data_IF_130957088026
#
_entry.id   IF_130957088026
#
_cell.length_a   1.000
_cell.length_b   1.000
_cell.length_c   1.000
_cell.angle_alpha   90.00
_cell.angle_beta   90.00
_cell.angle_gamma   90.00
#
_symmetry.space_group_name_H-M   'P 1'
#
loop_
_entity.id
_entity.type
_entity.pdbx_description
1 polymer ?
#
# COMPACT_ATOMS: atom_id res chain seq x y z
N UNK A 1 6.79 -32.99 -0.46
CA UNK A 1 5.46 -33.04 0.58
C UNK A 1 5.67 -33.02 2.10
N UNK A 2 7.14 -32.61 2.45
CA UNK A 2 6.88 -32.11 4.20
C UNK A 2 7.55 -30.93 4.39
N UNK A 3 7.13 -29.99 3.85
CA UNK A 3 7.13 -28.54 3.44
C UNK A 3 5.72 -27.99 3.81
N UNK A 4 5.67 -27.29 4.52
CA UNK A 4 4.23 -26.44 4.40
C UNK A 4 3.86 -25.47 2.95
N UNK A 5 2.58 -25.61 2.75
CA UNK A 5 2.02 -25.32 1.27
C UNK A 5 1.35 -24.13 1.58
N UNK A 6 1.27 -23.14 3.01
CA UNK A 6 0.48 -22.49 2.89
C UNK A 6 2.04 -21.06 3.56
N UNK A 7 3.35 -21.64 3.21
CA UNK A 7 4.50 -20.58 3.29
C UNK A 7 5.47 -21.43 2.64
N UNK A 8 5.74 -20.02 1.21
CA UNK A 8 6.92 -20.34 0.36
C UNK A 8 7.84 -18.91 1.05
N UNK A 9 9.41 -19.32 1.32
CA UNK A 9 9.94 -18.41 1.71
C UNK A 9 10.94 -18.00 0.71
N UNK A 10 11.02 -16.83 0.27
CA UNK A 10 11.87 -16.44 -0.74
C UNK A 10 13.22 -15.63 0.41
N UNK A 11 14.13 -16.78 0.55
CA UNK A 11 15.70 -16.16 1.27
C UNK A 11 16.05 -15.41 0.64
N UNK A 12 16.00 -14.96 -0.99
CA UNK A 12 17.09 -13.92 -1.63
C UNK A 12 16.57 -12.41 -0.85
N UNK A 13 17.32 -11.42 -1.55
CA UNK A 13 17.23 -10.46 -0.70
C UNK A 13 18.98 -10.04 -0.62
N UNK A 14 19.34 -8.91 -1.56
CA UNK A 14 20.88 -8.44 -1.68
C UNK A 14 21.29 -9.52 -2.45
N UNK A 15 22.82 -8.82 -2.85
CA UNK A 15 23.64 -9.38 -3.98
C UNK A 15 24.79 -9.84 -3.89
N UNK A 16 25.48 -10.80 -4.79
CA UNK A 16 26.67 -11.08 -3.74
C UNK A 16 27.04 -12.02 -2.72
N UNK A 17 28.26 -11.59 -2.07
CA UNK A 17 28.25 -12.57 -1.15
C UNK A 17 27.34 -12.16 0.36
N UNK A 18 26.93 -11.26 0.23
CA UNK A 18 25.95 -11.13 1.58
C UNK A 18 24.49 -11.32 1.62
N UNK A 19 24.43 -12.33 2.60
CA UNK A 19 23.06 -12.46 2.98
C UNK A 19 22.09 -11.97 4.22
N UNK A 20 20.96 -11.42 3.72
CA UNK A 20 20.15 -10.98 4.97
C UNK A 20 19.13 -11.60 5.18
N UNK A 21 19.05 -12.72 5.03
CA UNK A 21 18.01 -13.63 5.42
C UNK A 21 17.04 -13.71 7.06
N UNK A 22 16.93 -12.45 7.39
CA UNK A 22 16.17 -12.31 8.70
C UNK A 22 15.16 -13.01 8.85
N UNK A 23 14.00 -13.21 7.80
CA UNK A 23 12.70 -14.06 8.09
C UNK A 23 12.84 -15.36 8.21
N UNK A 24 13.69 -15.71 7.66
CA UNK A 24 14.41 -17.47 7.19
C UNK A 24 14.15 -17.95 9.49
N UNK A 25 13.88 -17.24 9.89
CA UNK A 25 13.81 -18.04 11.38
C UNK A 25 12.40 -18.41 11.38
N UNK A 26 11.40 -17.47 11.08
CA UNK A 26 9.90 -18.08 10.88
C UNK A 26 9.76 -18.89 9.84
N UNK A 27 10.73 -18.74 8.87
CA UNK A 27 10.72 -20.00 7.72
C UNK A 27 11.01 -21.02 8.18
N UNK A 28 11.95 -21.31 8.97
CA UNK A 28 12.02 -22.74 9.54
C UNK A 28 10.76 -22.92 10.78
N UNK A 29 10.11 -22.46 11.32
CA UNK A 29 9.32 -22.27 12.49
C UNK A 29 7.73 -22.85 11.59
N UNK A 30 7.35 -22.29 10.49
CA UNK A 30 6.58 -22.77 9.01
C UNK A 30 6.73 -23.73 8.54
N UNK A 31 7.98 -24.40 8.60
CA UNK A 31 8.36 -25.38 7.81
C UNK A 31 8.16 -24.99 6.32
N UNK A 32 8.80 -23.91 5.80
CA UNK A 32 8.44 -23.23 4.97
C UNK A 32 9.26 -23.86 3.73
N UNK A 33 9.19 -24.16 2.28
CA UNK A 33 9.80 -24.42 1.39
C UNK A 33 10.75 -22.96 1.15
N UNK A 34 12.29 -22.81 1.23
CA UNK A 34 12.96 -21.86 1.33
C UNK A 34 14.20 -21.76 0.07
N UNK A 35 14.03 -20.71 -0.94
CA UNK A 35 14.55 -20.72 -2.23
C UNK A 35 14.76 -19.35 -2.63
N UNK A 36 15.74 -18.93 -3.27
CA UNK A 36 16.11 -17.87 -4.05
C UNK A 36 16.27 -18.59 -5.78
N UNK A 37 15.07 -18.05 -5.86
CA UNK A 37 14.76 -18.20 -7.64
C UNK A 37 14.20 -17.40 -8.33
N UNK A 38 14.76 -17.00 -9.59
CA UNK A 38 14.37 -15.83 -10.35
C UNK A 38 13.27 -16.10 -10.88
N UNK A 39 12.35 -15.32 -10.73
CA UNK A 39 11.20 -14.28 -11.47
C UNK A 39 11.46 -14.43 -13.14
N UNK A 40 12.80 -14.01 -13.32
CA UNK A 40 12.86 -13.16 -14.89
C UNK A 40 12.99 -14.28 -15.63
N UNK A 41 12.55 -14.32 -17.00
CA UNK A 41 12.38 -14.99 -18.30
C UNK A 41 13.86 -15.17 -18.59
N UNK A 42 14.60 -14.60 -18.38
CA UNK A 42 15.95 -14.86 -18.72
C UNK A 42 16.41 -16.21 -17.83
N UNK A 43 15.77 -16.76 -16.80
CA UNK A 43 16.82 -17.18 -16.19
C UNK A 43 15.47 -18.63 -16.17
N UNK A 44 15.22 -19.47 -17.47
CA UNK A 44 13.87 -20.47 -17.26
C UNK A 44 13.76 -21.23 -16.97
N UNK A 45 14.99 -22.17 -16.28
CA UNK A 45 14.88 -23.15 -15.79
C UNK A 45 14.45 -22.73 -14.20
N UNK A 46 15.39 -22.03 -13.36
CA UNK A 46 14.58 -21.35 -12.42
C UNK A 46 12.86 -20.72 -12.17
N UNK A 47 12.91 -19.92 -13.50
CA UNK A 47 11.21 -19.71 -13.50
C UNK A 47 10.39 -20.82 -13.26
N UNK A 48 10.91 -21.87 -14.47
CA UNK A 48 10.27 -23.45 -14.43
C UNK A 48 9.76 -23.78 -12.64
N UNK A 49 10.78 -23.51 -12.27
CA UNK A 49 10.86 -24.56 -10.67
C UNK A 49 10.11 -23.82 -9.95
N UNK A 50 9.98 -22.23 -9.97
CA UNK A 50 9.49 -21.43 -9.06
C UNK A 50 8.09 -21.51 -9.48
N UNK A 51 7.99 -21.59 -10.64
CA UNK A 51 6.22 -21.33 -11.45
C UNK A 51 5.37 -22.89 -10.76
N UNK A 52 6.58 -23.82 -10.88
CA UNK A 52 6.32 -25.24 -9.91
C UNK A 52 6.16 -25.35 -8.46
N UNK A 53 6.91 -24.88 -7.80
CA UNK A 53 6.76 -24.63 -6.33
C UNK A 53 5.42 -23.43 -6.02
N UNK A 54 5.10 -22.46 -6.72
CA UNK A 54 4.19 -21.51 -6.66
C UNK A 54 2.86 -22.32 -6.82
N UNK A 55 2.67 -22.84 -8.08
CA UNK A 55 1.29 -23.96 -8.16
C UNK A 55 0.47 -24.63 -7.58
N UNK A 56 1.94 -24.98 -6.48
CA UNK A 56 1.73 -26.17 -5.25
C UNK A 56 1.68 -25.79 -4.18
N UNK A 57 1.24 -24.45 -4.05
CA UNK A 57 0.53 -23.36 -2.58
C UNK A 57 -0.85 -23.67 -2.24
N UNK A 58 -0.97 -23.70 -1.29
CA UNK A 58 -2.86 -23.61 -1.05
C UNK A 58 -3.54 -22.53 -1.37
N UNK A 59 -4.39 -22.32 -1.91
CA UNK A 59 -4.98 -20.87 -1.63
C UNK A 59 -4.89 -19.85 -1.03
N UNK A 60 -4.42 -18.66 -1.50
CA UNK A 60 -4.17 -17.66 -1.04
C UNK A 60 -2.69 -17.46 0.65
N UNK A 61 -2.14 -18.68 0.01
CA UNK A 61 -0.77 -18.48 0.93
C UNK A 61 0.10 -17.79 0.77
N UNK A 62 1.07 -17.39 1.41
CA UNK A 62 1.98 -16.28 1.71
C UNK A 62 3.07 -16.45 1.05
N UNK A 63 3.71 -15.60 0.37
CA UNK A 63 5.24 -15.43 0.32
C UNK A 63 5.89 -14.81 1.01
N UNK A 64 6.90 -14.92 1.82
CA UNK A 64 7.78 -14.56 2.74
C UNK A 64 9.22 -14.29 2.51
N UNK A 65 9.39 -12.65 2.65
CA UNK A 65 11.22 -12.42 2.10
C UNK A 65 10.80 -11.79 1.20
N UNK A 66 11.82 -11.17 0.29
CA UNK A 66 11.97 -10.71 -0.84
C UNK A 66 12.53 -11.10 -1.91
N UNK A 67 12.05 -10.57 -3.24
CA UNK A 67 12.76 -10.88 -4.60
C UNK A 67 14.17 -10.72 -4.61
N UNK A 68 14.95 -11.71 -5.64
CA UNK A 68 16.24 -11.39 -5.99
C UNK A 68 16.85 -10.58 -6.67
N UNK A 69 17.05 -9.47 -6.11
CA UNK A 69 17.74 -8.05 -6.79
C UNK A 69 18.80 -8.29 -7.58
N UNK A 70 19.37 -9.34 -7.82
CA UNK A 70 20.60 -9.67 -8.93
C UNK A 70 19.69 -10.30 -10.14
N UNK A 71 18.79 -11.43 -9.64
CA UNK A 71 18.15 -12.12 -10.75
C UNK A 71 16.91 -11.06 -11.54
N UNK A 72 15.82 -10.73 -10.83
CA UNK A 72 14.68 -10.29 -10.86
C UNK A 72 14.03 -9.32 -10.57
N UNK A 73 13.61 -8.52 -10.78
CA UNK A 73 12.58 -7.37 -10.22
C UNK A 73 11.56 -7.55 -9.27
N UNK A 74 11.31 -6.59 -8.43
CA UNK A 74 9.79 -6.70 -7.79
C UNK A 74 8.94 -6.97 -8.55
N UNK A 75 8.60 -5.67 -9.45
CA UNK A 75 7.49 -6.25 -10.59
C UNK A 75 7.40 -7.57 -11.39
N UNK A 76 8.70 -8.24 -11.52
CA UNK A 76 8.35 -9.65 -12.32
C UNK A 76 8.04 -10.88 -10.87
N UNK A 77 8.61 -10.47 -9.64
CA UNK A 77 8.29 -11.52 -8.69
C UNK A 77 7.31 -11.48 -8.22
N UNK A 78 6.18 -10.24 -8.10
CA UNK A 78 4.54 -9.75 -7.21
C UNK A 78 3.92 -10.09 -8.11
N UNK A 79 3.75 -9.90 -9.83
CA UNK A 79 3.31 -10.59 -10.65
C UNK A 79 2.82 -11.47 -10.47
N UNK A 80 4.31 -12.23 -10.95
CA UNK A 80 4.35 -13.91 -11.00
C UNK A 80 3.28 -14.36 -10.11
N UNK A 81 3.69 -13.96 -8.35
CA UNK A 81 3.40 -14.32 -7.49
C UNK A 81 1.46 -14.06 -7.34
N UNK A 82 1.17 -13.14 -7.55
CA UNK A 82 -0.37 -12.72 -7.95
C UNK A 82 -1.07 -13.77 -9.18
N UNK A 83 -0.43 -14.38 -10.47
CA UNK A 83 -1.04 -14.69 -10.95
C UNK A 83 -1.32 -16.22 -10.68
N UNK A 84 -0.77 -16.76 -9.23
CA UNK A 84 -1.13 -18.06 -8.56
C UNK A 84 -2.41 -17.71 -7.67
N UNK A 85 -2.20 -16.39 -7.62
CA UNK A 85 -3.48 -15.85 -6.16
C UNK A 85 -2.69 -15.91 -5.01
N UNK A 86 -1.51 -16.02 -4.81
CA UNK A 86 -1.04 -15.82 -3.46
C UNK A 86 -0.60 -14.31 -3.25
N UNK A 87 -0.45 -14.19 -1.73
CA UNK A 87 -0.07 -12.65 -1.56
C UNK A 87 1.71 -12.39 -0.69
N UNK A 88 1.97 -11.42 -0.85
CA UNK A 88 3.65 -11.33 -0.61
C UNK A 88 3.58 -10.57 1.07
N UNK A 89 4.84 -11.38 2.45
CA UNK A 89 5.09 -10.20 2.53
C UNK A 89 6.40 -10.16 2.72
N UNK A 90 6.96 -8.72 2.47
CA UNK A 90 7.96 -8.53 1.63
C UNK A 90 9.28 -7.86 2.05
N UNK A 91 9.70 -8.30 3.14
CA UNK A 91 10.79 -8.21 3.88
C UNK A 91 11.82 -9.36 4.23
N UNK A 92 12.75 -9.36 3.84
CA UNK A 92 13.43 -10.89 3.47
C UNK A 92 14.48 -10.78 5.53
N UNK A 93 14.85 -9.51 5.07
CA UNK A 93 15.58 -9.01 6.21
C UNK A 93 15.04 -8.44 7.77
N UNK A 94 13.65 -8.63 7.82
CA UNK A 94 12.84 -8.77 8.95
C UNK A 94 13.21 -10.08 10.00
N UNK A 95 13.66 -9.74 11.29
CA UNK A 95 14.50 -10.76 12.17
C UNK A 95 13.53 -11.28 13.01
N UNK A 96 13.57 -11.93 13.90
CA UNK A 96 12.69 -12.24 15.40
C UNK A 96 11.30 -12.79 15.02
N UNK A 97 11.16 -12.64 13.74
CA UNK A 97 9.65 -13.06 13.59
C UNK A 97 8.81 -14.25 13.92
N UNK A 98 9.87 -15.49 14.39
CA UNK A 98 9.58 -16.96 15.14
C UNK A 98 9.27 -16.31 16.19
N UNK A 99 9.95 -15.32 16.86
CA UNK A 99 9.46 -15.11 18.02
C UNK A 99 8.54 -13.89 18.40
N UNK A 100 8.36 -12.99 17.89
CA UNK A 100 7.32 -11.85 17.75
C UNK A 100 6.12 -12.30 17.27
N UNK A 101 5.60 -13.28 16.42
CA UNK A 101 4.38 -14.17 16.18
C UNK A 101 4.01 -14.55 17.05
N UNK A 102 4.52 -15.03 18.53
CA UNK A 102 3.96 -15.61 19.83
C UNK A 102 3.83 -14.74 20.74
N UNK A 103 4.51 -13.45 20.81
CA UNK A 103 4.04 -12.65 21.58
C UNK A 103 2.20 -12.40 21.87
N UNK A 104 1.36 -12.74 23.01
CA UNK A 104 0.03 -12.24 22.34
C UNK A 104 -0.08 -10.51 22.71
N UNK A 105 -0.64 -9.86 22.32
CA UNK A 105 -1.53 -8.43 22.67
C UNK A 105 -1.67 -8.44 24.32
N UNK A 106 -1.45 -6.98 24.80
CA UNK A 106 -1.93 -6.79 25.88
C UNK A 106 -3.72 -7.00 26.25
N UNK A 107 -3.49 -8.46 27.47
CA UNK A 107 -5.25 -8.42 27.41
C UNK A 107 -6.41 -7.47 27.48
N UNK A 108 -6.33 -6.70 27.60
CA UNK A 108 -7.01 -5.24 27.43
C UNK A 108 -6.94 -4.71 25.87
N UNK A 109 -6.08 -4.69 25.08
CA UNK A 109 -5.76 -4.08 24.31
C UNK A 109 -6.98 -4.21 23.11
N UNK A 110 -7.02 -3.31 22.44
CA UNK A 110 -8.09 -3.44 21.04
C UNK A 110 -7.45 -2.64 20.11
N UNK A 111 -7.25 -3.07 18.74
CA UNK A 111 -6.82 -1.92 17.53
C UNK A 111 -7.93 -1.08 17.55
N UNK A 112 -8.13 0.52 17.40
CA UNK A 112 -8.81 1.52 17.37
C UNK A 112 -7.94 2.72 16.72
N UNK A 113 -8.33 3.33 16.13
CA UNK A 113 -7.63 4.01 14.87
C UNK A 113 -8.46 5.32 15.28
N UNK A 114 -7.99 6.58 14.57
CA UNK A 114 -8.32 8.01 15.06
C UNK A 114 -9.49 8.49 14.14
N UNK A 115 -10.85 7.66 13.68
CA UNK A 115 -11.84 8.21 12.70
C UNK A 115 -12.14 9.43 13.60
N UNK A 116 -11.64 10.65 12.47
CA UNK A 116 -12.41 11.84 12.68
C UNK A 116 -13.79 12.05 12.20
N UNK A 117 -14.45 11.39 11.64
CA UNK A 117 -15.75 11.58 10.76
C UNK A 117 -16.68 9.69 11.24
N UNK A 118 -17.38 10.09 11.82
CA UNK A 118 -18.29 8.65 11.24
C UNK A 118 -18.23 7.81 10.39
N UNK A 119 -18.60 6.68 9.63
CA UNK A 119 -19.18 6.12 8.53
C UNK A 119 -20.09 6.84 7.74
N UNK A 120 -21.54 6.72 8.32
CA UNK A 120 -22.46 7.95 7.54
C UNK A 120 -22.71 8.96 7.95
N UNK A 121 -21.50 9.83 7.93
CA UNK A 121 -21.43 11.07 8.30
C UNK A 121 -21.04 11.61 7.22
N UNK A 122 -21.42 12.52 6.60
CA UNK A 122 -21.99 13.48 4.83
C UNK A 122 -21.28 14.80 5.66
N UNK A 123 -20.66 14.63 5.07
CA UNK A 123 -19.65 16.37 4.76
C UNK A 123 -19.85 17.19 3.53
N UNK A 124 -19.84 18.60 3.48
CA UNK A 124 -19.48 19.06 2.44
C UNK A 124 -18.79 20.16 1.94
N UNK A 125 -17.97 19.72 0.96
CA UNK A 125 -16.83 20.63 0.78
C UNK A 125 -17.11 21.91 0.20
N UNK A 126 -16.33 22.80 0.79
CA UNK A 126 -16.56 24.04 0.72
C UNK A 126 -15.57 24.65 -1.30
N UNK A 127 -15.51 25.79 -1.52
CA UNK A 127 -14.51 25.97 -2.26
C UNK A 127 -13.35 26.68 -2.14
N UNK A 128 -12.39 25.38 -1.56
CA UNK A 128 -11.18 25.32 -1.06
C UNK A 128 -10.47 24.14 -1.84
N UNK A 129 -9.08 24.10 -1.52
CA UNK A 129 -7.94 23.04 -2.24
C UNK A 129 -7.60 22.58 -0.76
N UNK A 130 -8.28 21.09 -0.59
CA UNK A 130 -8.01 20.38 0.36
C UNK A 130 -6.94 19.29 0.06
N UNK A 131 -5.79 18.88 1.07
CA UNK A 131 -4.28 18.63 0.79
C UNK A 131 -4.59 17.19 1.73
N UNK A 132 -4.25 16.40 1.49
CA UNK A 132 -4.07 14.74 2.37
C UNK A 132 -3.04 14.04 1.95
N UNK A 133 -1.68 13.63 3.19
CA UNK A 133 -0.45 13.69 2.89
C UNK A 133 -0.49 11.84 3.74
N UNK A 134 0.01 11.09 2.86
CA UNK A 134 -0.37 9.26 2.99
C UNK A 134 1.18 8.80 2.71
N UNK A 135 2.21 8.33 3.87
CA UNK A 135 3.08 7.59 4.06
C UNK A 135 2.52 5.87 3.52
N UNK A 136 3.25 5.14 2.37
CA UNK A 136 2.89 4.22 2.29
C UNK A 136 4.56 3.11 2.32
N UNK A 137 4.70 1.95 2.05
CA UNK A 137 5.63 0.74 2.56
C UNK A 137 5.77 0.80 3.38
N UNK A 138 4.30 0.81 4.88
CA UNK A 138 4.43 0.80 5.58
C UNK A 138 4.99 1.63 6.80
N UNK A 139 3.61 1.88 7.61
CA UNK A 139 4.13 2.07 9.39
C UNK A 139 5.17 1.20 9.80
N UNK A 140 6.65 1.65 10.19
CA UNK A 140 7.90 1.00 10.31
C UNK A 140 8.81 1.21 9.86
N UNK A 141 9.05 1.33 8.65
CA UNK A 141 10.05 1.94 7.50
C UNK A 141 10.31 3.22 8.10
N UNK A 142 10.83 4.23 7.96
CA UNK A 142 11.31 5.28 7.93
C UNK A 142 11.01 6.50 8.97
N UNK A 143 9.60 7.39 8.83
CA UNK A 143 9.85 8.21 9.53
C UNK A 143 9.09 8.88 10.93
N UNK A 144 8.13 7.33 11.19
CA UNK A 144 7.48 7.46 12.40
C UNK A 144 8.01 7.81 13.75
N UNK A 145 9.75 7.71 14.33
CA UNK A 145 10.03 8.78 15.42
C UNK A 145 10.16 9.70 15.15
N UNK A 146 10.77 10.36 13.98
CA UNK A 146 10.99 11.68 13.67
C UNK A 146 10.23 13.01 13.71
N UNK A 147 11.00 14.11 13.91
CA UNK A 147 10.35 15.37 14.05
C UNK A 147 9.35 15.60 13.34
N UNK A 148 8.41 16.81 14.08
CA UNK A 148 6.84 17.22 13.39
C UNK A 148 5.79 16.08 13.33
N UNK A 149 6.28 14.86 13.49
CA UNK A 149 4.93 14.00 13.41
C UNK A 149 3.60 14.72 14.91
N UNK A 150 2.73 14.68 14.74
CA UNK A 150 2.21 14.94 15.31
C UNK A 150 1.63 16.16 15.22
N UNK A 151 2.06 16.89 13.85
CA UNK A 151 2.13 18.97 13.63
C UNK A 151 0.69 18.43 13.00
N UNK A 152 0.73 18.24 12.01
CA UNK A 152 -0.53 18.22 10.86
C UNK A 152 -1.41 16.69 10.62
N UNK A 153 -2.24 16.60 10.19
CA UNK A 153 -2.59 15.19 9.74
C UNK A 153 -1.82 14.58 9.07
N UNK A 154 -2.00 13.10 9.33
CA UNK A 154 -1.15 12.56 8.65
C UNK A 154 -1.31 11.08 8.28
N UNK A 155 -1.50 10.44 7.23
CA UNK A 155 -1.97 9.22 7.06
C UNK A 155 -0.83 8.08 6.90
N UNK A 156 -1.09 6.70 7.60
CA UNK A 156 0.19 6.03 7.26
C UNK A 156 -0.99 4.47 6.96
N UNK A 157 0.46 3.38 5.63
CA UNK A 157 0.20 2.15 5.40
C UNK A 157 0.29 1.34 6.77
N UNK A 158 -0.90 0.74 6.74
CA UNK A 158 -0.01 -0.87 7.89
C UNK A 158 -0.02 -1.81 7.15
N UNK A 159 0.82 -2.63 7.87
CA UNK A 159 1.15 -3.74 7.36
C UNK A 159 0.16 -4.91 7.71
N UNK A 160 -0.88 -5.13 7.24
CA UNK A 160 -2.27 -5.57 7.86
C UNK A 160 -1.97 -7.13 8.42
N UNK A 161 -0.79 -7.72 7.81
CA UNK A 161 -0.46 -9.08 7.42
C UNK A 161 0.61 -9.39 8.92
N UNK A 162 0.67 -8.05 9.70
CA UNK A 162 1.39 -8.21 10.87
C UNK A 162 0.91 -8.34 12.05
N UNK A 163 -0.05 -8.20 11.67
CA UNK A 163 -1.49 -9.11 13.23
C UNK A 163 -1.38 -10.55 13.27
N UNK A 164 -0.36 -11.20 11.98
CA UNK A 164 0.16 -12.27 12.13
C UNK A 164 1.33 -12.57 12.54
N UNK A 165 1.85 -11.83 11.95
CA UNK A 165 3.22 -12.04 11.75
C UNK A 165 3.82 -11.22 13.10
N UNK A 166 4.07 -9.89 13.81
CA UNK A 166 4.53 -8.84 14.78
C UNK A 166 3.22 -8.18 14.85
N UNK A 167 2.42 -8.83 16.05
CA UNK A 167 1.29 -8.23 16.70
C UNK A 167 1.69 -7.45 17.46
N UNK A 168 2.90 -7.74 17.93
CA UNK A 168 3.10 -6.73 19.24
C UNK A 168 4.05 -5.26 18.75
N UNK A 169 4.39 -4.96 17.56
CA UNK A 169 5.26 -4.13 16.94
C UNK A 169 3.98 -3.14 16.22
N UNK A 170 2.50 -3.55 15.71
CA UNK A 170 1.52 -3.04 15.73
C UNK A 170 0.88 -2.22 16.74
N UNK A 171 0.63 -3.62 17.63
CA UNK A 171 0.01 -2.96 19.39
C UNK A 171 1.08 -1.42 19.81
N UNK A 172 2.30 -1.09 19.02
CA UNK A 172 3.21 -0.43 19.87
C UNK A 172 2.76 0.97 18.64
N UNK A 173 2.50 0.56 17.13
CA UNK A 173 2.03 1.98 16.68
C UNK A 173 0.76 2.32 17.33
N UNK A 174 -0.38 1.68 17.70
CA UNK A 174 -1.58 2.31 17.80
C UNK A 174 -1.66 2.79 19.54
N UNK A 175 -0.56 2.03 20.31
CA UNK A 175 -0.68 3.06 21.44
C UNK A 175 -0.03 3.97 21.52
N UNK A 176 1.00 4.40 20.69
CA UNK A 176 2.35 5.25 20.12
C UNK A 176 1.18 6.52 19.20
N UNK A 177 0.23 6.15 18.56
CA UNK A 177 -0.47 6.84 17.70
C UNK A 177 -0.38 8.29 18.13
N UNK A 178 -0.58 9.51 17.34
CA UNK A 178 -1.07 10.81 17.77
C UNK A 178 -2.57 10.89 17.31
N UNK A 179 -2.93 12.50 17.81
CA UNK A 179 -3.99 12.14 17.27
C UNK A 179 -4.46 12.80 16.23
N UNK A 180 -3.39 13.35 15.58
CA UNK A 180 -2.90 13.78 14.03
C UNK A 180 -2.86 12.38 13.02
N UNK A 181 -2.28 11.13 13.71
CA UNK A 181 -1.92 10.41 12.71
C UNK A 181 -3.67 9.42 12.42
N UNK A 182 -3.72 9.36 10.87
CA UNK A 182 -4.74 8.06 10.46
C UNK A 182 -4.11 6.95 9.59
N UNK A 183 -4.71 5.98 9.89
CA UNK A 183 -4.39 4.26 9.61
C UNK A 183 -5.28 4.14 8.20
N UNK A 184 -4.27 3.34 7.29
CA UNK A 184 -5.39 2.79 6.08
C UNK A 184 -4.55 1.09 5.79
N UNK A 185 -5.67 0.36 5.15
CA UNK A 185 -4.78 -0.74 4.63
C UNK A 185 -4.64 -0.70 3.54
N UNK A 186 -3.82 -1.79 2.96
CA UNK A 186 -3.64 -1.79 1.72
C UNK A 186 -2.39 -2.52 1.28
N UNK A 187 -1.53 -2.11 0.32
CA UNK A 187 -1.00 -2.79 -0.36
C UNK A 187 -0.99 -4.25 -1.01
N UNK A 188 -2.23 -4.66 -1.47
CA UNK A 188 -3.35 -4.04 -2.15
C UNK A 188 -4.57 -4.79 -1.91
N UNK A 189 -4.60 -5.68 -0.32
CA UNK A 189 -5.46 -5.85 0.02
C UNK A 189 -4.81 -6.72 1.42
N UNK A 190 -4.41 -8.47 1.60
CA UNK A 190 -4.51 -8.35 2.99
C UNK A 190 -2.94 -8.31 2.63
N UNK A 191 -1.65 -8.06 2.04
CA UNK A 191 -0.50 -8.30 1.90
C UNK A 191 -0.05 -7.62 0.58
N UNK A 192 1.51 -7.50 0.27
CA UNK A 192 1.83 -6.83 -1.26
C UNK A 192 1.54 -8.07 -2.42
N UNK A 193 0.99 -6.93 -2.73
CA UNK A 193 -0.03 -7.60 -4.06
C UNK A 193 0.16 -6.45 -5.17
N UNK A 194 -0.11 -6.99 -6.48
CA UNK A 194 -0.07 -6.19 -7.81
C UNK A 194 -1.90 -6.60 -8.51
N UNK A 195 -2.81 -6.53 -8.39
CA UNK A 195 -3.97 -6.60 -7.99
C UNK A 195 -4.68 -7.02 -9.80
N UNK A 196 -3.97 -6.81 -10.96
CA UNK A 196 -4.11 -6.40 -12.47
C UNK A 196 -3.48 -8.07 -12.96
N UNK A 197 -2.21 -8.63 -11.84
CA UNK A 197 -1.79 -9.88 -12.21
C UNK A 197 -2.72 -10.81 -11.77
N UNK A 198 -3.95 -10.74 -10.80
CA UNK A 198 -4.40 -11.65 -9.92
C UNK A 198 -5.95 -12.08 -11.06
N UNK A 199 -5.87 -13.75 -11.27
CA UNK A 199 -6.51 -13.37 -11.95
C UNK A 199 -8.44 -14.17 -11.20
N UNK A 200 -9.57 -13.29 -11.59
CA UNK A 200 -10.75 -13.13 -11.54
C UNK A 200 -11.04 -14.04 -10.45
N UNK A 201 -11.25 -15.50 -10.60
CA UNK A 201 -11.57 -16.15 -9.47
C UNK A 201 -10.93 -16.45 -8.50
N UNK A 202 -9.70 -15.59 -8.43
CA UNK A 202 -8.51 -15.76 -7.22
C UNK A 202 -8.62 -14.73 -6.43
N UNK A 203 -9.39 -13.83 -6.93
CA UNK A 203 -9.64 -12.13 -6.25
C UNK A 203 -10.29 -12.43 -4.50
N UNK A 204 -11.83 -13.31 -4.60
CA UNK A 204 -12.24 -12.98 -3.78
C UNK A 204 -11.35 -13.06 -2.26
N UNK A 205 -11.17 -14.88 -1.87
CA UNK A 205 -10.70 -14.97 -1.07
C UNK A 205 -9.66 -14.08 -0.39
N UNK A 206 -8.43 -13.81 -1.61
CA UNK A 206 -7.76 -12.52 -1.01
C UNK A 206 -8.28 -11.55 -0.52
N UNK A 207 -9.32 -10.87 -1.16
CA UNK A 207 -9.81 -10.07 -0.40
C UNK A 207 -10.96 -10.03 1.01
N UNK A 208 -11.44 -11.10 0.73
CA UNK A 208 -11.65 -11.45 2.11
C UNK A 208 -10.75 -11.32 3.17
N UNK A 209 -9.49 -12.36 3.17
CA UNK A 209 -8.41 -12.06 4.42
C UNK A 209 -8.58 -10.52 4.51
N UNK A 210 -8.17 -9.64 3.54
CA UNK A 210 -8.15 -8.21 3.74
C UNK A 210 -9.10 -7.76 4.67
N UNK A 211 -10.67 -7.89 4.38
CA UNK A 211 -11.37 -7.36 4.77
C UNK A 211 -11.35 -7.82 6.39
N UNK A 212 -10.75 -9.42 6.43
CA UNK A 212 -10.84 -9.58 8.28
C UNK A 212 -9.83 -9.05 9.16
N UNK A 213 -8.62 -8.75 8.47
CA UNK A 213 -7.69 -8.02 8.50
C UNK A 213 -8.12 -6.14 8.86
N UNK A 214 -8.50 -6.30 8.19
CA UNK A 214 -8.87 -4.55 8.23
C UNK A 214 -10.01 -3.88 8.91
N UNK A 215 -11.00 -5.07 9.69
CA UNK A 215 -11.82 -5.30 10.39
C UNK A 215 -11.28 -5.24 11.71
N UNK A 216 -10.81 -5.97 12.36
CA UNK A 216 -9.49 -6.17 13.08
C UNK A 216 -7.99 -5.51 13.46
N UNK A 217 -8.52 -4.23 12.81
CA UNK A 217 -7.25 -3.30 12.72
C UNK A 217 -8.30 -1.65 12.69
N UNK A 218 -9.05 -2.05 12.68
CA UNK A 218 -10.26 -0.85 12.82
C UNK A 218 -9.54 0.32 11.72
N UNK A 219 -9.64 -0.83 10.20
CA UNK A 219 -9.16 0.22 9.15
C UNK A 219 -10.46 0.24 8.06
N UNK A 220 -10.78 1.96 8.02
CA UNK A 220 -11.96 2.09 6.60
C UNK A 220 -11.58 2.81 5.37
N UNK A 221 -10.28 1.98 5.16
CA UNK A 221 -9.70 2.91 3.56
C UNK A 221 -9.00 1.60 2.92
N UNK A 222 -9.11 1.24 1.92
CA UNK A 222 -7.87 0.59 1.48
C UNK A 222 -7.43 1.46 -0.18
N UNK A 223 -5.68 0.59 0.54
CA UNK A 223 -5.02 1.45 -0.82
C UNK A 223 -4.83 0.52 -1.37
N UNK A 224 -4.24 0.92 -3.05
CA UNK A 224 -3.66 -0.25 -3.73
C UNK A 224 -3.37 0.14 -4.59
N UNK A 225 -2.28 -0.47 -4.89
CA UNK A 225 -0.62 -0.18 -5.58
C UNK A 225 -0.63 -1.36 -6.82
N UNK A 226 -0.50 -1.49 -7.85
CA UNK A 226 0.14 -2.03 -8.92
C UNK A 226 1.24 -1.81 -9.71
N UNK A 227 2.25 -2.35 -9.96
CA UNK A 227 3.51 -2.01 -10.96
C UNK A 227 3.84 -3.48 -11.68
N UNK A 228 2.81 -4.27 -12.34
CA UNK A 228 2.60 -5.38 -12.90
C UNK A 228 2.39 -4.58 -14.73
N UNK A 229 2.40 -3.90 -14.91
CA UNK A 229 2.35 -3.21 -16.10
C UNK A 229 3.40 -2.07 -15.79
N UNK A 230 4.26 -1.42 -15.04
CA UNK A 230 4.62 -0.23 -14.92
C UNK A 230 5.91 -0.21 -13.73
N UNK A 231 6.33 1.47 -13.02
CA UNK A 231 6.73 1.40 -11.88
C UNK A 231 6.55 2.73 -11.53
N UNK A 232 7.62 2.87 -10.48
CA UNK A 232 6.83 4.38 -9.87
C UNK A 232 7.51 5.78 -10.99
N UNK A 233 8.21 5.33 -12.01
CA UNK A 233 8.63 6.15 -12.66
C UNK A 233 8.26 6.18 -14.54
N UNK A 234 7.97 4.88 -14.52
CA UNK A 234 7.41 4.51 -16.24
C UNK A 234 6.09 3.73 -16.18
N UNK A 235 5.35 3.59 -17.50
CA UNK A 235 4.33 2.40 -17.39
C UNK A 235 3.05 2.98 -16.88
N UNK A 236 2.17 2.16 -16.58
CA UNK A 236 0.88 1.93 -15.75
C UNK A 236 0.62 1.59 -14.68
N UNK A 237 0.09 2.53 -13.94
CA UNK A 237 -0.35 2.71 -12.44
C UNK A 237 -1.81 2.64 -12.42
N UNK A 238 -2.50 2.94 -13.72
CA UNK A 238 -3.93 3.08 -13.77
C UNK A 238 -4.72 1.68 -13.54
N UNK A 239 -5.47 1.55 -12.95
CA UNK A 239 -6.69 0.09 -12.72
C UNK A 239 -7.58 0.39 -13.98
N UNK A 240 -7.81 -1.00 -14.73
CA UNK A 240 -8.82 -1.18 -15.53
C UNK A 240 -9.96 -1.18 -14.66
N UNK A 241 -11.42 -0.98 -15.32
CA UNK A 241 -12.65 -0.73 -14.79
C UNK A 241 -12.97 -1.81 -14.35
N UNK A 242 -13.17 -3.25 -14.50
CA UNK A 242 -13.24 -5.00 -14.12
C UNK A 242 -12.60 -4.56 -12.97
N UNK A 243 -10.89 -4.00 -12.48
CA UNK A 243 -10.56 -4.54 -11.47
C UNK A 243 -11.48 -3.17 -9.92
N UNK A 244 -11.79 -2.16 -10.66
CA UNK A 244 -11.86 -0.99 -9.62
C UNK A 244 -13.45 -1.56 -8.94
N UNK A 245 -14.34 -2.26 -10.14
CA UNK A 245 -15.80 -3.04 -9.89
C UNK A 245 -15.56 -3.90 -8.99
N UNK A 246 -14.21 -4.90 -9.24
CA UNK A 246 -13.84 -5.82 -7.83
C UNK A 246 -13.94 -5.78 -6.65
N UNK A 247 -13.20 -4.59 -6.64
CA UNK A 247 -12.81 -3.59 -5.05
C UNK A 247 -13.90 -3.30 -4.80
N UNK A 248 -14.86 -2.52 -5.44
CA UNK A 248 -16.65 -1.67 -4.86
C UNK A 248 -16.99 -3.48 -4.48
N UNK A 249 -16.83 -4.52 -5.22
CA UNK A 249 -17.92 -5.01 -4.62
C UNK A 249 -17.41 -6.13 -3.44
N UNK A 250 -16.15 -6.17 -3.19
CA UNK A 250 -15.36 -6.84 -2.01
C UNK A 250 -15.16 -6.05 -1.16
N UNK A 251 -15.59 -4.19 -1.13
CA UNK A 251 -15.51 -3.52 -0.35
C UNK A 251 -16.53 -2.99 0.41
N UNK A 252 -17.78 -3.74 0.62
CA UNK A 252 -18.94 -2.72 0.88
C UNK A 252 -19.15 -1.58 2.49
N UNK A 253 -18.09 -2.14 3.01
CA UNK A 253 -17.93 -0.89 4.07
C UNK A 253 -17.05 -0.02 3.83
N UNK A 254 -16.26 0.31 3.09
CA UNK A 254 -15.40 1.49 3.19
C UNK A 254 -15.23 2.52 3.11
N UNK A 255 -14.74 3.49 3.54
CA UNK A 255 -15.11 4.89 3.30
C UNK A 255 -14.79 5.69 1.92
N UNK A 256 -13.64 4.66 1.27
CA UNK A 256 -12.90 5.13 -0.21
C UNK A 256 -11.96 4.50 -0.39
N UNK A 257 -11.23 4.49 -1.58
CA UNK A 257 -9.93 3.55 -2.09
C UNK A 257 -9.14 4.64 -2.10
N UNK A 258 -8.38 4.15 -2.36
CA UNK A 258 -6.82 5.02 -2.85
C UNK A 258 -5.86 4.31 -4.04
N UNK A 259 -5.47 5.13 -5.38
CA UNK A 259 -4.48 4.49 -5.99
C UNK A 259 -3.46 4.76 -6.26
N UNK A 260 -2.47 3.67 -6.77
CA UNK A 260 -1.10 4.55 -6.92
C UNK A 260 -0.01 4.38 -5.89
N UNK A 261 1.23 4.92 -6.19
CA UNK A 261 2.40 5.09 -5.12
C UNK A 261 3.26 5.92 -5.93
N UNK A 262 3.41 6.10 -7.25
CA UNK A 262 3.36 7.35 -7.95
C UNK A 262 2.32 7.98 -8.02
N UNK A 263 2.55 9.35 -9.01
CA UNK A 263 0.92 9.48 -9.83
C UNK A 263 0.56 8.68 -10.69
N UNK A 264 -1.10 8.51 -10.16
CA UNK A 264 -2.26 7.88 -10.94
C UNK A 264 -3.34 8.47 -11.80
N UNK A 265 -4.21 7.94 -12.16
CA UNK A 265 -5.22 8.57 -13.29
C UNK A 265 -6.61 7.84 -13.04
N UNK A 266 -6.61 7.05 -11.66
CA UNK A 266 -7.60 6.35 -11.64
C UNK A 266 -9.04 7.06 -10.80
N UNK A 267 -9.59 7.31 -11.16
CA UNK A 267 -11.00 8.01 -10.31
C UNK A 267 -11.91 7.66 -10.57
N UNK A 268 -12.77 7.49 -9.33
CA UNK A 268 -14.38 6.83 -9.35
C UNK A 268 -14.89 7.51 -7.98
N UNK A 269 -16.79 7.21 -8.09
CA UNK A 269 -17.46 7.94 -7.21
C UNK A 269 -18.72 6.98 -7.35
N UNK A 270 -18.58 6.26 -6.32
CA UNK A 270 -20.23 4.67 -6.18
C UNK A 270 -20.92 5.27 -4.90
N UNK A 271 -21.79 5.80 -4.87
CA UNK A 271 -22.87 5.45 -3.27
C UNK A 271 -21.67 5.98 -2.41
N UNK A 272 -21.54 7.34 -2.93
CA UNK A 272 -20.53 8.00 -1.55
C UNK A 272 -19.57 7.46 -1.29
N UNK A 273 -18.54 6.68 -2.19
CA UNK A 273 -17.59 5.59 -1.69
C UNK A 273 -16.30 6.44 -3.04
N UNK A 274 -15.81 7.40 -2.95
CA UNK A 274 -14.73 7.91 -3.58
C UNK A 274 -13.50 6.64 -4.11
N UNK A 275 -13.12 6.59 -5.14
CA UNK A 275 -11.83 6.19 -5.40
C UNK A 275 -11.35 6.97 -5.93
N UNK A 276 -9.84 7.43 -5.48
CA UNK A 276 -8.79 8.16 -5.90
C UNK A 276 -7.35 8.05 -5.82
N UNK A 277 -6.78 8.52 -7.34
CA UNK A 277 -5.48 8.47 -7.19
C UNK A 277 -4.58 9.83 -6.71
N UNK A 278 -3.30 9.05 -6.60
CA UNK A 278 -2.00 10.04 -5.75
C UNK A 278 -1.92 11.15 -6.90
N UNK A 279 -2.04 12.55 -6.75
CA UNK A 279 -1.66 13.48 -7.43
C UNK A 279 -0.22 14.13 -7.96
N UNK A 280 0.51 13.53 -6.67
CA UNK A 280 1.97 13.98 -5.96
C UNK A 280 2.91 13.11 -5.67
N UNK A 281 3.85 12.41 -6.11
CA UNK A 281 4.59 11.30 -5.44
C UNK A 281 5.73 12.25 -4.54
N UNK A 282 6.35 12.13 -3.61
CA UNK A 282 7.31 13.28 -2.57
C UNK A 282 8.48 12.14 -2.56
N UNK A 283 9.57 12.88 -3.99
CA UNK A 283 10.88 12.11 -3.84
C UNK A 283 11.55 12.36 -2.04
N UNK A 284 12.42 11.18 -1.92
CA UNK A 284 13.41 11.80 -0.72
C UNK A 284 14.29 12.93 -1.28
N UNK A 285 14.49 12.97 -2.22
CA UNK A 285 15.83 14.22 -2.42
C UNK A 285 15.19 15.36 -3.18
N UNK A 286 14.06 15.43 -3.23
CA UNK A 286 13.12 16.52 -3.39
C UNK A 286 13.20 17.63 -2.80
N UNK A 287 14.27 18.98 -2.91
CA UNK A 287 14.20 20.17 -2.22
C UNK A 287 12.83 20.15 -1.56
N UNK A 288 12.54 21.35 -0.38
CA UNK A 288 11.11 21.70 -0.07
C UNK A 288 10.68 22.81 -1.01
N UNK A 289 11.66 23.43 -1.67
CA UNK A 289 10.98 24.49 -2.94
C UNK A 289 10.37 24.13 -3.74
N UNK A 290 11.20 23.27 -4.63
CA UNK A 290 10.91 22.50 -5.65
C UNK A 290 9.86 21.63 -5.01
N UNK A 291 9.46 21.10 -4.30
CA UNK A 291 8.37 20.22 -4.05
C UNK A 291 6.58 21.63 -3.96
N UNK A 292 7.38 22.46 -3.35
CA UNK A 292 6.59 23.42 -3.48
C UNK A 292 5.99 24.09 -4.71
N UNK A 293 6.74 24.16 -5.32
CA UNK A 293 6.28 24.18 -7.00
C UNK A 293 5.84 23.95 -7.44
N UNK A 294 6.06 22.18 -7.24
CA UNK A 294 5.29 21.46 -7.97
C UNK A 294 3.90 21.32 -7.67
N UNK A 295 3.34 21.64 -6.43
CA UNK A 295 2.18 21.67 -5.68
C UNK A 295 1.49 23.05 -5.76
N UNK A 296 2.07 23.98 -6.18
CA UNK A 296 1.32 25.33 -6.80
C UNK A 296 0.99 24.83 -8.03
N UNK A 297 2.13 24.08 -8.92
CA UNK A 297 1.59 24.08 -10.24
C UNK A 297 0.62 23.67 -10.31
N UNK A 298 0.27 21.97 -9.90
CA UNK A 298 -0.47 21.13 -9.52
C UNK A 298 -2.29 22.17 -9.29
N UNK A 299 -1.43 22.82 -8.26
CA UNK A 299 -3.31 23.70 -7.53
C UNK A 299 -3.63 24.74 -8.92
N UNK A 300 -2.86 25.38 -9.58
CA UNK A 300 -3.21 25.74 -10.52
C UNK A 300 -3.59 26.14 -11.99
N UNK A 301 -2.96 24.38 -12.13
CA UNK A 301 -3.41 23.46 -13.46
C UNK A 301 -5.11 22.89 -13.19
N UNK A 302 -5.73 22.92 -11.77
CA UNK A 302 -6.63 22.01 -11.32
C UNK A 302 -7.95 23.65 -11.00
N UNK A 303 -8.36 24.16 -11.68
CA UNK A 303 -8.68 25.59 -10.87
C UNK A 303 -10.08 25.70 -10.33
N UNK A 304 -10.85 24.26 -10.90
CA UNK A 304 -11.82 23.77 -10.18
C UNK A 304 -11.74 24.00 -8.62
N UNK A 305 -13.00 24.25 -7.91
CA UNK A 305 -13.10 24.16 -6.74
C UNK A 305 -14.21 23.58 -6.02
N UNK A 306 -14.19 21.83 -4.95
CA UNK A 306 -12.95 21.99 -4.44
C UNK A 306 -12.35 20.96 -5.32
N UNK A 307 -10.61 21.81 -5.06
CA UNK A 307 -9.87 20.73 -5.09
C UNK A 307 -9.37 19.85 -4.15
N UNK A 308 -9.14 18.31 -4.48
CA UNK A 308 -8.91 17.46 -4.01
C UNK A 308 -7.12 16.88 -4.19
N UNK A 309 -5.78 17.02 -3.38
CA UNK A 309 -4.83 17.04 -3.77
C UNK A 309 -4.29 15.78 -3.06
N UNK A 310 -4.50 14.98 -3.06
CA UNK A 310 -3.45 13.22 -2.64
C UNK A 310 -2.28 13.60 -3.02
N UNK A 311 -1.51 13.67 -1.78
CA UNK A 311 0.10 13.25 -1.93
C UNK A 311 0.61 12.18 -1.31
N UNK A 312 1.56 11.25 -1.86
CA UNK A 312 2.08 10.62 -1.53
C UNK A 312 3.47 10.63 -0.75
N UNK A 313 4.18 10.27 0.25
CA UNK A 313 4.99 10.49 0.44
C UNK A 313 5.93 9.36 1.17
N UNK A 314 7.09 9.25 -0.20
CA UNK A 314 8.25 8.59 0.35
C UNK A 314 8.50 7.98 1.98
N UNK A 315 8.48 6.94 2.19
CA UNK A 315 8.65 6.80 4.05
C UNK A 315 10.08 7.78 4.89
N UNK A 316 11.12 8.12 3.99
CA UNK A 316 12.18 8.80 4.76
C UNK A 316 11.73 10.28 4.45
N UNK A 317 10.98 10.67 4.20
CA UNK A 317 10.75 12.28 4.37
C UNK A 317 9.67 12.97 5.52
N UNK A 318 10.66 13.39 6.44
CA UNK A 318 9.98 13.80 8.16
C UNK A 318 8.78 14.40 7.68
N UNK A 319 7.75 14.64 8.39
CA UNK A 319 6.52 14.87 8.49
C UNK A 319 6.81 16.57 8.82
N UNK A 320 8.14 17.14 9.17
CA UNK A 320 8.61 18.48 9.47
C UNK A 320 8.59 18.74 8.02
N UNK A 321 9.68 18.02 7.22
CA UNK A 321 9.83 18.45 5.95
C UNK A 321 8.86 18.63 5.17
N UNK A 322 7.61 17.84 5.21
CA UNK A 322 5.98 17.70 4.40
C UNK A 322 5.32 19.22 5.20
N UNK A 323 5.68 19.14 6.55
CA UNK A 323 4.83 20.62 6.74
C UNK A 323 5.51 21.78 6.23
N UNK A 324 6.91 22.15 5.95
CA UNK A 324 7.64 22.95 6.05
C UNK A 324 6.96 22.90 3.83
N UNK A 325 7.32 21.88 3.42
CA UNK A 325 6.41 22.23 2.16
C UNK A 325 5.64 22.86 1.70
N UNK A 326 4.57 22.63 2.50
CA UNK A 326 2.66 22.57 2.66
C UNK A 326 2.81 24.42 3.14
N UNK A 327 3.64 24.71 4.14
CA UNK A 327 3.69 25.99 4.63
C UNK A 327 4.38 27.11 3.44
N UNK A 328 4.87 26.53 2.19
CA UNK A 328 5.37 27.79 1.41
C UNK A 328 4.03 27.97 -0.06
N UNK A 329 2.60 27.04 0.56
CA UNK A 329 1.62 27.32 -0.25
C UNK A 329 1.66 28.89 -0.53
N UNK A 330 1.22 29.47 -1.77
CA UNK A 330 0.76 30.91 -1.93
C UNK A 330 -0.64 30.96 -1.79
N UNK A 331 -1.21 30.19 -2.48
CA UNK A 331 -2.89 29.56 -2.22
C UNK A 331 -3.14 29.03 -0.54
N UNK A 332 -4.43 29.52 0.09
CA UNK A 332 -4.51 29.02 1.43
C UNK A 332 -5.15 27.19 1.20
N UNK A 333 -4.26 26.16 1.49
CA UNK A 333 -4.77 24.65 1.50
C UNK A 333 -4.77 24.35 2.53
N UNK A 334 -6.46 23.63 2.81
CA UNK A 334 -6.41 22.86 4.04
C UNK A 334 -6.24 21.86 4.14
N UNK A 335 -5.01 21.48 5.02
CA UNK A 335 -4.55 20.25 5.28
C UNK A 335 -5.64 18.92 6.35
N UNK A 336 -5.70 17.85 6.00
CA UNK A 336 -6.91 17.26 6.47
C UNK A 336 -6.71 16.00 6.57
N UNK A 337 -6.80 15.17 7.86
CA UNK A 337 -6.86 13.48 8.11
C UNK A 337 -7.55 12.75 6.64
N UNK A 338 -7.10 12.17 5.99
CA UNK A 338 -7.69 10.95 4.71
C UNK A 338 -9.03 11.15 4.93
N UNK A 339 -9.76 10.19 5.93
CA UNK A 339 -10.94 9.94 6.05
C UNK A 339 -11.92 11.70 5.78
N UNK A 340 -11.73 12.67 6.36
CA UNK A 340 -12.13 13.96 6.24
C UNK A 340 -12.17 14.03 4.76
N UNK A 341 -10.82 13.75 4.33
CA UNK A 341 -10.45 14.17 2.94
C UNK A 341 -11.58 13.16 1.98
N UNK A 342 -11.68 11.83 2.68
CA UNK A 342 -12.36 10.84 1.25
C UNK A 342 -14.06 11.46 0.88
N UNK A 343 -14.29 11.69 2.40
CA UNK A 343 -15.69 12.26 2.74
C UNK A 343 -16.26 13.50 2.08
N UNK A 344 -15.31 14.82 2.01
CA UNK A 344 -15.21 15.88 1.24
C UNK A 344 -15.20 15.54 -0.35
N UNK A 345 -14.40 14.56 -0.55
CA UNK A 345 -14.06 14.30 -1.87
C UNK A 345 -15.66 13.41 -2.44
N UNK A 346 -16.12 12.93 -1.95
CA UNK A 346 -17.73 11.93 -1.83
C UNK A 346 -18.80 13.09 -2.14
N UNK A 347 -18.94 14.38 -1.94
CA UNK A 347 -19.75 15.29 -1.33
C UNK A 347 -19.96 16.14 -2.16
N UNK A 348 -18.67 16.57 -3.24
CA UNK A 348 -18.59 17.42 -4.05
C UNK A 348 -17.42 17.07 -5.42
N UNK A 349 -17.77 15.79 -6.41
CA UNK A 349 -16.94 15.39 -7.66
C UNK A 349 -16.57 16.80 -8.17
N UNK A 350 -15.21 17.21 -8.22
CA UNK A 350 -14.44 18.09 -9.16
C UNK A 350 -13.38 17.41 -9.75
N UNK A 351 -13.52 16.12 -9.56
CA UNK A 351 -12.71 15.14 -10.50
C UNK A 351 -13.69 14.72 -11.54
N UNK A 352 -13.07 13.81 -12.55
CA UNK A 352 -13.64 13.26 -13.72
C UNK A 352 -13.43 11.82 -13.10
N UNK A 353 -14.46 10.76 -13.64
CA UNK A 353 -14.12 9.23 -13.59
C UNK A 353 -13.40 9.11 -14.41
N UNK A 354 -12.51 8.03 -14.60
CA UNK A 354 -11.73 7.71 -15.44
C UNK A 354 -11.01 6.44 -14.61
N UNK A 355 -10.56 5.57 -15.88
CA UNK A 355 -9.74 4.41 -15.76
C UNK A 355 -8.48 3.85 -16.42
N UNK A 356 -8.08 2.88 -16.29
CA UNK A 356 -6.94 2.35 -17.51
C UNK A 356 -7.63 2.09 -18.70
N UNK A 357 -7.14 2.93 -19.57
CA UNK A 357 -7.52 2.86 -21.47
C UNK A 357 -6.78 1.75 -22.08
N UNK A 358 -7.43 1.06 -23.14
CA UNK A 358 -6.65 -0.03 -23.88
C UNK A 358 -5.24 0.60 -24.58
N UNK A 359 -5.02 2.06 -24.58
CA UNK A 359 -3.92 2.57 -25.41
C UNK A 359 -3.18 3.06 -24.70
N UNK A 360 -3.46 3.18 -23.22
CA UNK A 360 -2.46 3.53 -22.06
C UNK A 360 -1.13 2.88 -22.33
N UNK A 361 0.03 3.43 -21.76
CA UNK A 361 1.86 2.68 -22.12
C UNK A 361 1.53 1.94 -21.25
N UNK A 362 2.06 0.84 -21.63
CA UNK A 362 2.71 -0.41 -21.23
C UNK A 362 3.95 -0.58 -20.91
N UNK A 363 4.13 -0.62 -19.46
CA UNK A 363 5.97 -1.26 -19.81
C UNK A 363 5.83 -2.19 -18.84
N UNK A 364 6.37 -3.18 -19.08
CA UNK A 364 6.56 -4.60 -18.34
C UNK A 364 7.72 -4.45 -18.10
N UNK A 365 8.60 -4.65 -16.55
CA UNK A 365 9.56 -4.90 -16.05
C UNK A 365 10.81 -5.61 -16.72
N UNK A 366 11.97 -5.03 -17.38
CA UNK A 366 12.42 -5.86 -17.87
C UNK A 366 13.25 -6.99 -17.62
#
# INVERSE_FOLDING_TARGET
>A
DRCSRDYYAVLGGHAGMQMQPGVADFAIMQRAFCADLSANPKHPEELALLKHLLGQQNPASTVIGWHSYAKDTEGQHTTLTGNFGLKMEGLHNLPNVSFTCQIPLSPDFTFTNNHNVARDEELTAEKKVYIAALATDSMGIGTWTKPGRGEIPYGWQVLMGWLRLNPVALQFFYEDKSPNDYFVGGLSGPGYMYPKSIPADKFPPLMKDARDLMAALDLRVMEIMDYSEGNRHVGNTDLPKELVDRYYQEFPDVIGFINGYGAARTFDLRDGVPFLSYDYYLDVQRPEVDAAADLEELIQLNPKRPYFLLMHVRESNTIEKVKNILGRLSEEAEVVPLDVFLKLAASNKTYQTRFQEPDDPIDHNP
#
